data_IF_293758252976
#
_entry.id   IF_293758252976
#
_cell.length_a   1.000
_cell.length_b   1.000
_cell.length_c   1.000
_cell.angle_alpha   90.00
_cell.angle_beta   90.00
_cell.angle_gamma   90.00
#
_symmetry.space_group_name_H-M   'P 1'
#
loop_
_entity.id
_entity.type
_entity.pdbx_description
1 polymer ?
#
# COMPACT_ATOMS: atom_id res chain seq x y z
N UNK A 1 6.20 2.37 13.76
CA UNK A 1 6.76 0.61 13.74
C UNK A 1 7.80 0.77 15.43
N UNK A 2 7.37 0.39 15.94
CA UNK A 2 8.52 0.50 17.13
C UNK A 2 9.56 -0.85 17.30
N UNK A 3 10.31 -0.96 18.31
CA UNK A 3 11.22 -1.65 18.30
C UNK A 3 10.66 -2.75 18.87
N UNK A 4 10.05 -2.95 19.27
CA UNK A 4 8.92 -4.53 20.22
C UNK A 4 8.64 -5.13 19.02
N UNK A 5 7.77 -4.35 17.77
CA UNK A 5 7.64 -4.40 16.69
C UNK A 5 8.25 -5.43 15.67
N UNK A 6 9.59 -4.80 15.52
CA UNK A 6 10.55 -5.21 14.76
C UNK A 6 11.25 -6.60 15.48
N UNK A 7 11.60 -6.84 16.79
CA UNK A 7 11.68 -7.97 17.38
C UNK A 7 10.85 -8.96 17.33
N UNK A 8 9.82 -8.53 17.27
CA UNK A 8 8.68 -10.00 17.17
C UNK A 8 8.66 -10.53 15.82
N UNK A 9 8.64 -9.30 14.97
CA UNK A 9 8.88 -9.41 13.50
C UNK A 9 10.05 -10.52 13.15
N UNK A 10 11.61 -10.80 13.67
CA UNK A 10 12.55 -11.27 13.69
C UNK A 10 12.29 -12.06 14.05
N UNK A 11 11.56 -12.70 15.42
CA UNK A 11 11.45 -13.96 15.90
C UNK A 11 10.48 -14.62 15.37
N UNK A 12 9.79 -13.91 14.52
CA UNK A 12 8.70 -14.99 14.17
C UNK A 12 9.60 -15.18 12.49
N UNK A 13 10.34 -14.87 12.01
CA UNK A 13 10.97 -15.60 10.87
C UNK A 13 11.74 -16.11 11.03
N UNK A 14 12.53 -15.99 11.73
CA UNK A 14 13.68 -17.06 12.03
C UNK A 14 12.73 -18.57 12.69
N UNK A 15 11.71 -18.18 13.15
CA UNK A 15 10.46 -19.59 13.57
C UNK A 15 9.94 -20.12 11.99
N UNK A 16 9.91 -19.51 11.23
CA UNK A 16 9.37 -19.63 9.55
C UNK A 16 10.74 -20.14 8.88
N UNK A 17 12.07 -19.84 9.15
CA UNK A 17 12.84 -20.17 8.56
C UNK A 17 13.07 -21.69 9.04
N UNK A 18 13.37 -21.76 10.40
CA UNK A 18 14.16 -23.36 10.83
C UNK A 18 12.15 -24.23 10.51
N UNK A 19 11.46 -23.87 10.25
CA UNK A 19 10.35 -24.89 10.00
C UNK A 19 9.83 -24.67 8.18
N UNK A 20 10.60 -23.99 7.58
CA UNK A 20 10.35 -24.29 6.15
C UNK A 20 9.55 -22.93 5.64
N UNK A 21 8.61 -22.61 6.38
CA UNK A 21 7.58 -21.64 5.98
C UNK A 21 7.73 -20.63 5.51
N UNK A 22 6.78 -20.07 4.22
CA UNK A 22 7.04 -19.05 3.15
C UNK A 22 7.25 -17.75 4.19
N UNK A 23 8.09 -17.10 4.12
CA UNK A 23 8.53 -15.78 4.60
C UNK A 23 7.13 -14.36 4.24
N UNK A 24 7.03 -14.75 3.18
CA UNK A 24 6.16 -13.97 2.10
C UNK A 24 5.11 -14.44 2.21
N UNK A 25 3.85 -13.20 2.06
CA UNK A 25 2.80 -14.16 1.75
C UNK A 25 2.14 -13.32 3.38
N UNK A 26 0.40 -13.33 3.26
CA UNK A 26 -0.34 -13.16 4.48
C UNK A 26 0.04 -13.10 5.58
N UNK A 27 0.42 -14.25 5.74
CA UNK A 27 0.65 -15.03 6.94
C UNK A 27 2.19 -14.90 7.22
N UNK A 28 3.25 -14.40 6.44
CA UNK A 28 4.38 -14.57 6.29
C UNK A 28 5.29 -13.58 7.41
N UNK A 29 6.22 -13.46 7.98
CA UNK A 29 6.90 -12.68 9.11
C UNK A 29 6.96 -11.53 8.54
N UNK A 30 7.21 -11.25 7.20
CA UNK A 30 7.46 -9.79 6.77
C UNK A 30 6.54 -9.08 6.26
N UNK A 31 5.21 -10.21 6.11
CA UNK A 31 4.31 -8.91 5.96
C UNK A 31 3.71 -7.55 6.52
N UNK A 32 3.96 -7.29 7.33
CA UNK A 32 3.29 -5.99 8.20
C UNK A 32 4.66 -5.07 7.71
N UNK A 33 6.03 -5.46 7.59
CA UNK A 33 7.04 -4.86 6.98
C UNK A 33 7.12 -4.10 5.72
N UNK A 34 6.50 -5.01 4.79
CA UNK A 34 6.25 -4.80 2.72
C UNK A 34 4.60 -3.53 3.06
N UNK A 35 3.60 -3.91 4.06
CA UNK A 35 2.92 -3.52 4.29
C UNK A 35 2.84 -1.97 4.42
N UNK A 36 3.61 -1.69 6.02
CA UNK A 36 4.21 -0.34 6.07
C UNK A 36 5.06 0.24 5.07
N UNK A 37 5.97 -0.68 4.61
CA UNK A 37 6.35 0.04 3.70
C UNK A 37 5.86 0.42 2.16
N UNK A 38 5.06 -0.23 2.09
CA UNK A 38 4.21 0.27 0.47
C UNK A 38 3.00 1.48 0.93
N UNK A 39 2.22 1.23 2.60
CA UNK A 39 2.30 3.12 2.85
C UNK A 39 2.50 4.18 2.87
N UNK A 40 3.85 4.40 3.59
CA UNK A 40 5.25 4.71 3.28
C UNK A 40 5.21 5.40 2.04
N UNK A 41 5.20 4.76 0.94
CA UNK A 41 5.74 4.79 -0.55
C UNK A 41 4.68 5.42 -0.96
N UNK A 42 3.40 5.42 -0.75
CA UNK A 42 2.26 5.99 -1.09
C UNK A 42 2.31 7.20 -0.58
N UNK A 43 2.52 7.60 0.62
CA UNK A 43 2.50 9.07 1.52
C UNK A 43 3.24 9.76 1.21
N UNK A 44 4.49 9.27 0.21
CA UNK A 44 5.47 10.43 -0.11
C UNK A 44 5.25 10.53 -1.73
N UNK A 45 4.96 9.26 -2.58
CA UNK A 45 3.95 10.19 -3.71
C UNK A 45 3.20 10.94 -3.36
N UNK A 46 2.29 11.00 -2.65
CA UNK A 46 1.34 12.36 -2.55
C UNK A 46 1.88 13.62 -1.62
N UNK A 47 2.89 13.35 -0.95
CA UNK A 47 3.65 14.58 -0.51
C UNK A 47 4.54 15.15 -1.62
N UNK A 48 4.92 14.25 -2.91
CA UNK A 48 4.79 15.33 -3.68
C UNK A 48 3.83 15.67 -4.72
N UNK A 49 3.22 15.26 -4.81
CA UNK A 49 1.92 15.37 -5.55
C UNK A 49 1.46 16.51 -5.26
N UNK A 50 1.28 16.91 -3.84
CA UNK A 50 0.94 18.02 -3.30
C UNK A 50 1.81 19.00 -3.06
N UNK A 51 2.56 20.05 -3.94
CA UNK A 51 3.36 20.81 -4.21
C UNK A 51 2.15 21.93 -3.95
N UNK A 52 3.16 23.37 -4.34
CA UNK A 52 2.85 24.45 -4.18
C UNK A 52 1.76 24.92 -4.73
N UNK A 53 1.96 24.72 -6.10
CA UNK A 53 0.78 24.96 -7.55
C UNK A 53 -0.42 24.45 -7.11
N UNK A 54 -0.50 22.62 -6.09
CA UNK A 54 -1.94 22.22 -6.16
C UNK A 54 -2.89 22.80 -4.81
N UNK A 55 -2.02 23.13 -3.92
CA UNK A 55 -2.30 23.84 -2.77
C UNK A 55 -2.59 25.69 -3.16
N UNK A 56 -1.99 25.76 -3.59
CA UNK A 56 -2.44 27.21 -4.19
C UNK A 56 -4.12 26.92 -5.02
N UNK A 57 -4.22 26.37 -5.88
CA UNK A 57 -5.66 26.02 -6.75
C UNK A 57 -6.58 25.32 -5.64
N UNK A 58 -6.10 25.54 -4.30
CA UNK A 58 -7.15 24.47 -3.25
C UNK A 58 -7.24 23.12 -3.06
N UNK A 59 -6.07 22.19 -3.48
CA UNK A 59 -5.94 20.60 -3.38
C UNK A 59 -5.52 20.83 -1.78
N UNK A 60 -6.00 19.71 -1.43
CA UNK A 60 -5.71 19.06 0.30
C UNK A 60 -5.87 17.82 0.33
N UNK A 61 -4.86 17.37 1.59
CA UNK A 61 -5.26 15.43 1.54
C UNK A 61 -6.83 16.19 1.86
N UNK A 62 -7.49 14.72 1.30
CA UNK A 62 -9.11 14.20 1.51
C UNK A 62 -8.69 12.93 2.37
N UNK A 63 -7.81 12.59 3.19
CA UNK A 63 -7.82 11.08 4.03
C UNK A 63 -7.03 10.29 3.44
N UNK A 64 -7.73 9.03 3.42
CA UNK A 64 -6.59 7.58 3.03
C UNK A 64 -8.20 6.69 3.11
N UNK A 65 -7.99 6.11 1.62
CA UNK A 65 -8.95 5.04 1.03
C UNK A 65 -8.20 3.49 1.30
N UNK A 66 -8.71 2.11 1.72
CA UNK A 66 -8.29 1.18 1.79
C UNK A 66 -8.11 0.44 0.56
N UNK A 67 -7.45 -0.22 0.28
CA UNK A 67 -7.68 -1.32 -0.88
C UNK A 67 -5.98 -2.09 -0.98
N UNK A 68 -7.23 -3.40 -1.44
CA UNK A 68 -6.72 -4.86 -1.85
C UNK A 68 -5.85 -4.51 -3.05
N UNK A 69 -4.57 -4.99 -2.50
CA UNK A 69 -3.19 -5.30 -3.80
C UNK A 69 -3.47 -6.40 -3.89
N UNK A 70 -3.42 -7.15 -5.04
CA UNK A 70 -3.18 -8.80 -4.92
C UNK A 70 -1.59 -8.28 -5.74
N UNK A 71 -0.87 -9.40 -5.45
CA UNK A 71 0.54 -9.83 -5.92
C UNK A 71 1.21 -11.10 -6.03
N UNK A 72 2.40 -11.66 -6.75
CA UNK A 72 3.15 -12.55 -6.95
C UNK A 72 3.20 -13.46 -5.45
N UNK A 73 3.43 -12.62 -4.30
CA UNK A 73 3.67 -13.14 -3.11
C UNK A 73 2.31 -13.05 -2.28
N UNK A 74 1.51 -12.19 -2.78
CA UNK A 74 0.11 -12.53 -1.65
C UNK A 74 -0.98 -11.31 -1.88
N UNK A 75 -1.74 -11.10 -1.25
CA UNK A 75 -3.06 -10.03 -1.04
C UNK A 75 -2.45 -9.16 0.14
N UNK A 76 -2.76 -7.96 0.07
CA UNK A 76 -2.12 -7.17 1.12
C UNK A 76 -3.44 -6.09 1.11
N UNK A 77 -3.47 -5.67 2.58
CA UNK A 77 -4.76 -4.25 2.72
C UNK A 77 -3.62 -3.37 2.35
N UNK A 78 -3.59 -2.10 1.73
CA UNK A 78 -3.05 -0.75 1.86
C UNK A 78 -3.47 0.37 1.70
N UNK A 79 -3.19 1.57 2.57
CA UNK A 79 -4.11 2.37 2.61
C UNK A 79 -2.95 3.52 1.86
N UNK A 80 -4.63 3.88 0.98
CA UNK A 80 -3.72 4.75 -0.04
C UNK A 80 -4.22 6.09 0.19
N UNK A 81 -3.55 6.96 -0.19
CA UNK A 81 -3.52 8.37 0.42
C UNK A 81 -4.34 9.43 -0.67
N UNK A 82 -5.34 10.21 -0.50
CA UNK A 82 -6.41 10.71 -1.36
C UNK A 82 -6.11 12.17 -1.57
N UNK A 83 -6.13 13.30 -2.33
CA UNK A 83 -6.75 14.31 -2.63
C UNK A 83 -8.21 15.23 -2.58
N UNK A 84 -7.87 16.13 -2.44
CA UNK A 84 -9.56 16.63 -2.84
C UNK A 84 -10.22 16.68 -4.06
N UNK A 85 -9.37 17.01 -5.38
CA UNK A 85 -9.32 16.75 -6.49
C UNK A 85 -9.39 15.68 -7.10
N UNK A 86 -9.51 14.58 -6.29
CA UNK A 86 -8.79 13.37 -7.05
C UNK A 86 -8.01 13.05 -7.91
N UNK A 87 -7.02 14.02 -8.36
CA UNK A 87 -6.16 13.46 -9.21
C UNK A 87 -4.84 13.47 -8.87
N UNK A 88 -4.89 12.61 -7.86
CA UNK A 88 -3.94 11.86 -7.24
C UNK A 88 -3.85 10.39 -8.27
N UNK A 89 -3.03 10.22 -9.10
CA UNK A 89 -3.05 8.72 -9.57
C UNK A 89 -1.87 8.07 -8.84
N UNK A 90 -1.39 7.32 -7.75
CA UNK A 90 -0.16 6.62 -7.39
C UNK A 90 0.45 6.03 -8.42
N UNK A 91 1.77 5.56 -8.81
CA UNK A 91 2.49 4.95 -9.84
C UNK A 91 2.85 3.42 -9.44
N UNK A 92 3.36 3.65 -7.84
CA UNK A 92 3.78 2.42 -7.24
C UNK A 92 2.42 1.31 -7.32
N UNK A 93 0.91 2.07 -7.65
CA UNK A 93 -0.44 1.02 -7.33
C UNK A 93 -1.02 1.01 -8.90
N UNK A 94 -0.35 1.71 -10.17
CA UNK A 94 -1.31 2.04 -11.34
C UNK A 94 -1.75 0.50 -12.06
N UNK A 95 -1.13 -0.24 -11.55
CA UNK A 95 -2.07 -1.51 -12.44
C UNK A 95 -3.33 -2.04 -11.20
N UNK A 96 -3.10 -1.85 -10.75
CA UNK A 96 -4.11 -2.51 -9.40
C UNK A 96 -5.69 -1.62 -9.99
N UNK A 97 -5.94 -1.68 -11.16
CA UNK A 97 -7.51 -1.43 -11.43
C UNK A 97 -8.48 -2.88 -10.96
N UNK A 98 -9.45 -1.91 -10.46
CA UNK A 98 -10.18 -3.24 -9.73
C UNK A 98 -10.70 -4.26 -10.71
N UNK A 99 -10.87 -5.32 -10.97
CA UNK A 99 -11.18 -6.18 -12.41
C UNK A 99 -12.24 -6.00 -13.04
N UNK A 100 -13.07 -5.25 -12.24
CA UNK A 100 -14.66 -4.70 -12.83
C UNK A 100 -14.65 -3.40 -13.55
N UNK A 101 -13.61 -3.24 -14.05
CA UNK A 101 -13.12 -2.30 -15.06
C UNK A 101 -12.96 -3.28 -15.94
N UNK A 102 -13.08 -4.41 -16.52
CA UNK A 102 -13.00 -5.38 -17.67
C UNK A 102 -14.34 -6.08 -18.04
N UNK A 103 -15.09 -5.46 -18.28
CA UNK A 103 -15.96 -5.96 -19.29
C UNK A 103 -17.63 -5.08 -18.66
N UNK A 104 -17.69 -4.31 -19.82
CA UNK A 104 -18.62 -4.81 -20.65
C UNK A 104 -19.30 -3.23 -21.60
N UNK A 105 -19.71 -3.84 -23.44
CA UNK A 105 -20.09 -2.56 -23.65
C UNK A 105 -21.08 -1.84 -23.71
N UNK A 106 -21.11 -0.43 -23.43
CA UNK A 106 -22.38 0.15 -23.70
C UNK A 106 -23.60 0.22 -24.58
N UNK A 107 -24.43 -0.68 -23.62
CA UNK A 107 -25.67 -0.73 -24.59
C UNK A 107 -26.66 0.69 -23.88
#
# INVERSE_FOLDING_TARGET
>A
MTQDELNKIEKKALEQLTTGKSLFGKDGAFAPLLQNFLDKALEAEMDGHLDHEERSHGNKRNGKGNKKLKTGVGTFDIKTPQDRHSSFEPEIVRSAKPFWLITSPRK
#
